data_IF_182438112720
#
_entry.id   IF_182438112720
#
_cell.length_a   1.000
_cell.length_b   1.000
_cell.length_c   1.000
_cell.angle_alpha   90.00
_cell.angle_beta   90.00
_cell.angle_gamma   90.00
#
_symmetry.space_group_name_H-M   'P 1'
#
loop_
_entity.id
_entity.type
_entity.pdbx_description
1 polymer ?
#
# COMPACT_ATOMS: atom_id res chain seq x y z
N UNK A 1 22.27 10.74 -5.49
CA UNK A 1 21.45 9.40 -4.21
C UNK A 1 20.04 10.25 -4.06
N UNK A 2 18.85 9.32 -4.85
CA UNK A 2 17.68 9.65 -4.34
C UNK A 2 17.64 9.59 -2.56
N UNK A 3 16.93 10.51 -2.12
CA UNK A 3 16.59 10.37 -0.49
C UNK A 3 16.16 8.49 -0.32
N UNK A 4 16.36 8.06 0.54
CA UNK A 4 15.86 6.56 1.08
C UNK A 4 14.38 7.33 1.47
N UNK A 5 13.61 6.72 1.43
CA UNK A 5 11.93 6.88 1.64
C UNK A 5 12.17 6.47 3.05
N UNK A 6 11.82 7.56 3.90
CA UNK A 6 11.78 7.54 5.45
C UNK A 6 10.78 6.27 5.70
N UNK A 7 9.37 6.60 5.11
CA UNK A 7 8.23 5.79 5.59
C UNK A 7 7.48 5.06 4.43
N UNK A 8 7.47 3.57 4.64
CA UNK A 8 6.40 2.61 3.36
C UNK A 8 5.06 2.73 3.60
N UNK A 9 4.71 2.96 3.12
CA UNK A 9 2.96 1.82 2.92
C UNK A 9 3.19 1.23 1.78
N UNK A 10 2.25 -0.29 2.19
CA UNK A 10 2.28 -1.27 1.19
C UNK A 10 0.55 -1.98 1.23
N UNK A 11 -0.33 -1.47 0.49
CA UNK A 11 -1.44 -2.00 0.65
C UNK A 11 -2.24 -3.22 -0.64
N UNK A 12 -3.25 -4.20 -0.21
CA UNK A 12 -3.27 -4.74 -0.97
C UNK A 12 -4.24 -5.82 -0.04
N UNK A 13 -5.04 -6.78 -0.85
CA UNK A 13 -5.90 -7.77 -0.54
C UNK A 13 -5.51 -9.25 -0.75
N UNK A 14 -6.31 -10.70 -0.82
CA UNK A 14 -6.42 -11.73 -0.65
C UNK A 14 -5.13 -12.17 -2.18
N UNK A 15 -5.50 -11.30 -3.28
CA UNK A 15 -4.98 -12.06 -4.35
C UNK A 15 -3.69 -10.84 -4.98
N UNK A 16 -3.32 -9.87 -3.46
CA UNK A 16 -1.76 -9.63 -3.80
C UNK A 16 -0.89 -10.18 -3.10
N UNK A 17 -0.97 -11.22 -2.05
CA UNK A 17 -0.54 -11.70 -0.86
C UNK A 17 1.00 -12.64 -1.91
N UNK A 18 0.91 -12.84 -2.62
CA UNK A 18 2.38 -13.27 -3.06
C UNK A 18 3.26 -12.39 -3.66
N UNK A 19 2.88 -11.21 -4.39
CA UNK A 19 3.46 -10.33 -4.49
C UNK A 19 4.26 -9.56 -3.34
N UNK A 20 2.91 -9.20 -2.56
CA UNK A 20 3.57 -7.98 -1.28
C UNK A 20 4.79 -9.42 -0.74
N UNK A 21 4.14 -11.03 -0.37
CA UNK A 21 5.24 -11.24 0.17
C UNK A 21 6.81 -11.29 0.02
N UNK A 22 6.79 -11.52 -2.02
CA UNK A 22 7.84 -11.15 -2.63
C UNK A 22 8.96 -10.12 -2.29
N UNK A 23 7.64 -8.80 -2.40
CA UNK A 23 8.46 -7.51 -2.08
C UNK A 23 8.64 -7.01 -0.46
N UNK A 24 8.12 -7.75 0.50
CA UNK A 24 8.76 -7.99 1.66
C UNK A 24 10.02 -8.31 1.86
N UNK A 25 10.17 -9.73 0.95
CA UNK A 25 11.79 -10.08 0.92
C UNK A 25 12.72 -9.08 0.49
N UNK A 26 12.33 -8.11 -0.30
CA UNK A 26 13.79 -7.08 -0.84
C UNK A 26 14.01 -5.84 -0.32
N UNK A 27 12.91 -5.88 0.45
CA UNK A 27 12.51 -4.63 1.82
C UNK A 27 13.84 -4.83 3.01
N UNK A 28 15.11 -3.55 3.09
CA UNK A 28 15.88 -3.46 3.82
C UNK A 28 15.00 -3.79 5.15
N UNK A 29 15.88 -4.38 6.06
CA UNK A 29 15.66 -4.78 6.85
C UNK A 29 15.52 -3.55 8.86
N UNK A 30 15.71 -2.58 7.88
CA UNK A 30 15.74 -1.24 8.81
C UNK A 30 14.52 -0.30 8.50
N UNK A 31 13.45 -0.92 7.03
CA UNK A 31 12.26 -0.25 6.36
C UNK A 31 11.35 -0.01 7.71
N UNK A 32 11.05 1.29 7.51
CA UNK A 32 10.08 1.91 8.76
C UNK A 32 8.52 2.33 7.90
N UNK A 33 7.44 1.25 7.97
CA UNK A 33 6.00 1.58 7.30
C UNK A 33 5.03 0.92 8.18
N UNK A 34 3.80 0.65 7.17
CA UNK A 34 2.74 -0.09 7.34
C UNK A 34 2.36 -0.83 6.26
N UNK A 35 2.27 -2.23 6.58
CA UNK A 35 1.22 -3.17 5.32
C UNK A 35 -0.18 -3.18 6.04
N UNK A 36 -1.26 -2.54 5.20
CA UNK A 36 -2.40 -2.77 4.91
C UNK A 36 -3.19 -4.20 4.42
N UNK A 37 -3.59 -4.62 5.15
CA UNK A 37 -3.96 -5.88 4.23
C UNK A 37 -6.17 -5.62 4.41
N UNK A 38 -6.37 -5.94 3.19
CA UNK A 38 -7.87 -5.90 3.13
C UNK A 38 -8.20 -7.22 3.18
N UNK A 39 -9.01 -8.38 4.22
CA UNK A 39 -9.34 -9.72 3.54
C UNK A 39 -10.48 -10.10 3.97
N UNK A 40 -11.12 -10.82 3.34
CA UNK A 40 -12.67 -10.96 3.48
C UNK A 40 -12.76 -11.84 5.05
N UNK A 41 -11.72 -12.17 5.73
CA UNK A 41 -12.25 -12.66 7.04
C UNK A 41 -10.62 -12.36 8.09
N UNK A 42 -10.79 -13.16 9.19
CA UNK A 42 -10.19 -12.48 10.19
C UNK A 42 -8.43 -13.39 9.90
N UNK A 43 -8.51 -14.34 9.02
CA UNK A 43 -7.19 -14.61 8.62
C UNK A 43 -5.85 -13.76 8.98
N UNK A 44 -4.73 -14.13 9.13
CA UNK A 44 -3.68 -12.96 9.75
C UNK A 44 -2.26 -13.90 8.66
N UNK A 45 -2.73 -13.46 7.43
CA UNK A 45 -1.18 -14.51 6.29
C UNK A 45 0.33 -14.14 7.20
N UNK A 46 0.68 -14.90 7.84
CA UNK A 46 2.56 -14.70 8.18
C UNK A 46 3.33 -13.96 6.56
N UNK A 47 3.48 -13.05 7.12
CA UNK A 47 4.49 -12.33 5.79
C UNK A 47 5.78 -11.95 6.45
N UNK A 48 6.59 -12.08 5.50
CA UNK A 48 8.61 -11.40 5.99
C UNK A 48 8.12 -10.33 6.27
N UNK A 49 7.69 -9.50 7.02
CA UNK A 49 7.56 -8.09 7.69
C UNK A 49 8.89 -7.38 8.32
N UNK A 50 9.55 -6.47 7.59
CA UNK A 50 10.52 -6.28 8.68
C UNK A 50 10.06 -5.48 9.65
N UNK A 51 10.79 -5.56 10.90
CA UNK A 51 10.75 -5.22 12.49
C UNK A 51 10.18 -3.90 12.34
N UNK A 52 10.48 -2.74 11.52
CA UNK A 52 9.85 -1.90 11.53
C UNK A 52 8.51 -1.74 10.78
N UNK A 53 7.76 -2.49 10.00
CA UNK A 53 6.70 -1.96 9.41
C UNK A 53 5.55 -3.17 10.49
N UNK A 54 4.66 -2.19 10.67
CA UNK A 54 3.72 -2.81 10.90
C UNK A 54 2.24 -3.35 10.13
N UNK A 55 1.91 -4.47 11.00
CA UNK A 55 0.95 -5.23 10.12
C UNK A 55 -0.42 -4.88 10.38
N UNK A 56 -1.43 -4.41 9.55
CA UNK A 56 -3.09 -3.59 9.93
C UNK A 56 -3.59 -4.68 8.56
N UNK A 57 -4.74 -5.69 9.57
CA UNK A 57 -5.97 -6.40 9.07
C UNK A 57 -6.95 -5.40 8.88
N UNK A 58 -7.43 -5.42 7.90
CA UNK A 58 -8.86 -4.74 7.75
C UNK A 58 -10.01 -5.93 7.42
N UNK A 59 -10.43 -6.43 7.81
CA UNK A 59 -11.27 -7.08 7.74
C UNK A 59 -12.75 -7.00 7.07
N UNK A 60 -12.87 -7.50 5.95
CA UNK A 60 -14.07 -6.74 5.38
C UNK A 60 -15.12 -6.95 6.26
N UNK A 61 -15.97 -6.11 6.67
CA UNK A 61 -17.26 -6.04 7.30
C UNK A 61 -18.04 -6.35 6.34
N UNK A 62 -20.24 -6.25 7.21
CA UNK A 62 -20.78 -6.08 6.44
C UNK A 62 -20.91 -4.96 5.99
N UNK A 63 -21.92 -4.97 4.57
CA UNK A 63 -21.99 -3.75 4.41
C UNK A 63 -20.71 -3.10 3.12
N UNK A 64 -19.46 -3.28 3.83
CA UNK A 64 -18.62 -3.11 2.87
C UNK A 64 -18.35 -3.60 1.28
N UNK A 65 -18.24 -2.87 0.41
CA UNK A 65 -16.97 -3.54 -0.67
C UNK A 65 -15.65 -3.66 -0.54
N UNK A 66 -14.95 -4.58 -1.68
CA UNK A 66 -13.92 -4.82 -1.95
C UNK A 66 -13.45 -3.67 -2.42
N UNK A 67 -12.41 -3.41 -1.54
CA UNK A 67 -11.48 -1.92 -1.66
C UNK A 67 -11.86 -0.75 -0.74
N UNK A 68 -13.04 -0.83 -0.47
CA UNK A 68 -13.37 0.42 0.69
C UNK A 68 -12.52 0.63 1.86
N UNK A 69 -12.15 -0.10 2.47
CA UNK A 69 -11.36 -0.32 3.84
C UNK A 69 -9.87 -0.24 3.20
N UNK A 70 -9.45 -0.40 2.26
CA UNK A 70 -8.27 -0.11 1.62
C UNK A 70 -8.11 1.63 1.19
N UNK A 71 -9.03 1.65 0.46
CA UNK A 71 -9.20 3.36 0.15
C UNK A 71 -9.33 4.16 1.35
N UNK A 72 -10.00 3.88 2.33
CA UNK A 72 -9.84 4.60 3.68
C UNK A 72 -8.61 4.76 4.66
N UNK A 73 -8.46 3.84 4.37
CA UNK A 73 -7.01 3.59 4.71
C UNK A 73 -5.70 4.39 4.41
N UNK A 74 -5.90 4.40 2.68
CA UNK A 74 -4.86 5.11 1.74
C UNK A 74 -4.87 6.53 2.12
N UNK A 75 -6.18 6.86 2.12
CA UNK A 75 -6.87 8.52 2.35
C UNK A 75 -6.23 8.99 3.38
N UNK A 76 -6.83 7.88 5.02
CA UNK A 76 -6.06 8.45 5.88
C UNK A 76 -4.35 8.54 6.20
N UNK A 77 -3.79 7.00 5.78
CA UNK A 77 -2.28 7.66 5.67
C UNK A 77 -1.40 8.71 4.85
N UNK A 78 -2.22 9.06 4.03
CA UNK A 78 -1.97 10.53 2.55
C UNK A 78 -2.44 11.56 3.72
N UNK A 79 -3.22 11.50 4.37
CA UNK A 79 -3.59 12.63 4.91
C UNK A 79 -2.74 12.71 6.32
N UNK A 80 -2.10 11.83 6.78
CA UNK A 80 -1.31 12.23 7.99
C UNK A 80 0.17 12.38 7.26
N UNK A 81 0.48 11.46 6.28
CA UNK A 81 2.05 11.73 6.11
C UNK A 81 2.08 12.45 5.18
N UNK A 82 1.44 12.93 3.99
CA UNK A 82 1.79 13.81 3.02
C UNK A 82 1.21 14.66 2.72
N UNK A 83 0.12 15.40 3.53
CA UNK A 83 -0.98 16.62 3.74
C UNK A 83 -0.41 17.53 4.40
N UNK A 84 -0.10 16.96 5.79
CA UNK A 84 0.60 17.33 6.81
C UNK A 84 2.17 17.92 6.95
N UNK A 85 2.04 18.82 7.80
CA UNK A 85 3.44 19.91 7.93
C UNK A 85 4.49 18.54 8.33
N UNK A 86 4.47 17.20 7.49
CA UNK A 86 5.62 15.95 7.87
C UNK A 86 6.28 16.25 6.42
N UNK A 87 7.48 15.34 6.28
CA UNK A 87 8.49 14.75 5.29
C UNK A 87 7.89 15.03 4.11
N UNK A 88 8.61 15.82 3.05
CA UNK A 88 8.23 15.95 1.41
C UNK A 88 7.72 14.80 0.80
N UNK A 89 7.48 15.11 0.17
CA UNK A 89 6.42 13.72 -0.72
C UNK A 89 7.74 12.29 -1.22
N UNK A 90 8.88 12.73 -2.13
CA UNK A 90 9.74 12.40 -2.02
C UNK A 90 10.65 11.09 -0.81
N UNK A 91 10.17 11.39 -0.01
CA UNK A 91 10.43 10.58 1.88
C UNK A 91 9.74 9.47 1.81
N UNK A 92 8.20 9.50 1.23
CA UNK A 92 7.46 8.63 0.99
C UNK A 92 7.16 7.39 -0.30
N UNK A 93 7.38 5.92 0.22
CA UNK A 93 7.03 4.91 -0.81
C UNK A 93 5.66 4.23 -0.44
N UNK A 94 5.03 4.36 -1.63
CA UNK A 94 3.45 3.81 -1.65
C UNK A 94 3.54 2.32 -2.32
N UNK A 95 3.36 1.26 -2.15
CA UNK A 95 3.04 -0.13 -3.01
C UNK A 95 0.92 -0.08 -3.03
N UNK A 96 0.47 0.28 -4.13
CA UNK A 96 -1.00 -0.05 -4.00
C UNK A 96 -1.05 -1.22 -5.25
N UNK A 97 -1.61 -2.33 -4.09
CA UNK A 97 -2.32 -3.71 -4.83
C UNK A 97 -3.53 -3.08 -5.77
N UNK A 98 -4.83 -4.12 -5.35
CA UNK A 98 -5.75 -4.09 -5.83
C UNK A 98 -5.94 -3.75 -7.20
N UNK A 99 -5.10 -3.79 -8.19
CA UNK A 99 -5.13 -3.21 -9.33
C UNK A 99 -6.28 -3.32 -9.81
N UNK A 100 -6.63 -4.31 -10.03
CA UNK A 100 -8.52 -4.50 -10.58
C UNK A 100 -9.65 -3.88 -9.90
N UNK A 101 -8.95 -2.97 -8.97
CA UNK A 101 -10.14 -2.45 -7.93
C UNK A 101 -10.28 -0.84 -8.84
N UNK A 102 -11.64 -0.36 -9.59
CA UNK A 102 -11.45 0.66 -9.94
C UNK A 102 -11.76 2.14 -8.98
N UNK A 103 -12.02 2.13 -8.15
CA UNK A 103 -12.00 2.52 -6.81
C UNK A 103 -10.59 3.39 -6.47
N UNK A 104 -9.73 2.01 -6.00
CA UNK A 104 -8.56 2.32 -5.67
C UNK A 104 -7.96 2.84 -7.01
N UNK A 105 -7.84 2.28 -8.46
CA UNK A 105 -7.35 2.89 -9.33
C UNK A 105 -7.68 4.80 -9.68
N UNK A 106 -8.94 5.12 -8.96
CA UNK A 106 -9.11 6.47 -9.28
C UNK A 106 -8.63 7.19 -7.85
N UNK A 107 -8.41 6.63 -6.79
CA UNK A 107 -8.19 7.23 -5.44
C UNK A 107 -6.47 7.24 -5.95
N UNK A 108 -6.20 6.58 -6.71
CA UNK A 108 -4.18 6.28 -6.85
C UNK A 108 -3.94 7.88 -7.68
N UNK A 109 -5.13 7.74 -8.85
CA UNK A 109 -4.46 8.85 -10.18
C UNK A 109 -4.98 10.08 -9.49
N UNK A 110 -6.04 10.37 -7.95
CA UNK A 110 -6.35 11.37 -7.61
C UNK A 110 -4.96 12.16 -6.71
N UNK A 111 -4.21 11.15 -5.94
CA UNK A 111 -3.44 11.51 -4.98
C UNK A 111 -2.46 12.04 -5.36
N UNK A 112 -1.81 10.77 -7.10
CA UNK A 112 -1.06 11.02 -7.74
C UNK A 112 -0.30 12.20 -8.29
N UNK A 113 -2.12 13.20 -8.83
CA UNK A 113 -1.80 14.48 -9.80
C UNK A 113 -1.30 15.67 -9.15
N UNK A 114 -1.53 15.97 -7.57
CA UNK A 114 -1.03 16.95 -6.82
C UNK A 114 0.59 16.48 -6.48
N UNK A 115 1.12 15.19 -6.25
CA UNK A 115 2.44 15.16 -6.02
C UNK A 115 3.49 14.16 -6.91
N UNK A 116 3.70 15.02 -8.21
CA UNK A 116 4.27 14.24 -9.03
C UNK A 116 5.50 13.23 -8.77
N UNK A 117 6.11 13.96 -7.55
CA UNK A 117 7.76 13.14 -6.94
C UNK A 117 7.18 12.14 -5.93
N UNK A 118 5.65 11.90 -5.73
CA UNK A 118 5.27 11.15 -5.43
C UNK A 118 5.78 9.39 -5.46
N UNK A 119 6.82 8.66 -4.83
CA UNK A 119 7.09 7.36 -5.47
C UNK A 119 5.98 6.38 -5.20
N UNK A 120 5.22 6.15 -5.99
CA UNK A 120 4.02 5.37 -5.93
C UNK A 120 4.13 4.42 -7.22
N UNK A 121 3.51 3.03 -6.69
CA UNK A 121 4.15 1.38 -7.78
C UNK A 121 2.44 1.07 -7.47
N UNK A 122 2.18 0.40 -8.68
CA UNK A 122 0.88 -0.54 -8.70
C UNK A 122 1.08 -1.71 -9.78
N UNK A 123 0.96 -2.41 -8.96
CA UNK A 123 0.94 -4.01 -9.79
C UNK A 123 -0.05 -3.15 -11.30
N UNK A 124 1.04 -3.27 -12.90
CA UNK A 124 0.58 -3.36 -13.87
C UNK A 124 0.38 -4.68 -14.56
N UNK A 125 -0.70 -4.76 -15.49
CA UNK A 125 -0.84 -5.80 -15.70
C UNK A 125 -0.09 -5.91 -16.31
N UNK A 126 1.19 -6.70 -16.88
CA UNK A 126 2.12 -7.29 -17.67
C UNK A 126 0.92 -8.63 -17.93
N UNK A 127 -0.01 -8.92 -18.84
CA UNK A 127 -0.27 -10.32 -19.50
C UNK A 127 0.68 -11.16 -19.05
N UNK A 128 0.76 -12.11 -18.58
CA UNK A 128 1.76 -13.99 -18.30
C UNK A 128 0.79 -13.93 -20.03
N UNK A 129 2.12 -13.96 -20.95
CA UNK A 129 2.07 -14.97 -22.39
C UNK A 129 1.84 -16.13 -21.56
N UNK A 130 1.35 -16.73 -22.59
CA UNK A 130 0.41 -17.89 -22.41
C UNK A 130 1.67 -19.08 -21.78
#
# INVERSE_FOLDING_TARGET
>A
MSPIPLRHLLIGDEHDLPLLGALLRTLPRDTVGELVLELPDERRPLLPTPPGVTTRHLVLGRGWRRGDRACAALEAWTEEWLLEEHLGAEAHAIFVGLAHNPKVAALCERLAAPHPTLHMHRPSHTHSVR
#
